data_IF_244999431188
#
_entry.id   IF_244999431188
#
_cell.length_a   1.000
_cell.length_b   1.000
_cell.length_c   1.000
_cell.angle_alpha   90.00
_cell.angle_beta   90.00
_cell.angle_gamma   90.00
#
_symmetry.space_group_name_H-M   'P 1'
#
loop_
_entity.id
_entity.type
_entity.pdbx_description
1 polymer ?
#
# COMPACT_ATOMS: atom_id res chain seq x y z
N UNK A 1 2.74 -16.78 -1.02
CA UNK A 1 1.90 -16.28 0.66
C UNK A 1 2.84 -16.17 1.56
N UNK A 2 3.71 -14.60 1.45
CA UNK A 2 4.72 -14.33 2.35
C UNK A 2 4.32 -14.01 3.78
N UNK A 3 4.61 -14.78 5.02
CA UNK A 3 4.66 -14.60 5.94
C UNK A 3 5.83 -14.19 6.96
N UNK A 4 5.34 -12.82 6.77
CA UNK A 4 6.64 -12.22 8.09
C UNK A 4 6.05 -12.27 9.44
N UNK A 5 7.08 -13.16 10.52
CA UNK A 5 6.33 -13.18 11.96
C UNK A 5 7.25 -11.96 12.53
N UNK A 6 6.94 -11.10 12.95
CA UNK A 6 6.97 -9.92 13.44
C UNK A 6 6.64 -10.01 15.33
N UNK A 7 7.63 -9.69 16.01
CA UNK A 7 7.01 -10.37 17.53
C UNK A 7 5.85 -9.91 18.18
N UNK A 8 4.95 -9.53 17.41
CA UNK A 8 3.51 -8.77 18.04
C UNK A 8 2.76 -9.83 17.07
N UNK A 9 2.03 -10.98 18.25
CA UNK A 9 1.08 -12.13 17.94
C UNK A 9 -0.08 -11.55 16.95
N UNK A 10 0.22 -10.49 15.95
CA UNK A 10 -0.63 -10.42 14.66
C UNK A 10 -0.07 -10.64 13.52
N UNK A 11 -1.13 -11.73 12.78
CA UNK A 11 -0.67 -12.30 11.09
C UNK A 11 -0.75 -11.21 10.23
N UNK A 12 0.30 -10.60 9.67
CA UNK A 12 0.48 -9.52 8.89
C UNK A 12 0.54 -10.45 7.66
N UNK A 13 -0.96 -10.67 6.96
CA UNK A 13 -0.53 -10.97 5.36
C UNK A 13 -0.50 -9.87 4.47
N UNK A 14 0.59 -10.05 3.60
CA UNK A 14 1.24 -9.35 2.62
C UNK A 14 0.68 -9.30 1.46
N UNK A 15 0.72 -8.63 0.68
CA UNK A 15 0.11 -9.02 -0.80
C UNK A 15 1.46 -7.67 -1.88
N UNK A 16 1.72 -8.75 -2.81
CA UNK A 16 2.27 -7.79 -3.86
C UNK A 16 2.45 -6.50 -4.66
N UNK A 17 2.79 -5.57 -5.30
CA UNK A 17 2.17 -4.98 -6.17
C UNK A 17 1.51 -5.09 -7.21
N UNK A 18 1.55 -6.40 -8.20
CA UNK A 18 0.35 -6.58 -8.52
C UNK A 18 -1.24 -6.86 -8.33
N UNK A 19 -0.67 -7.42 -6.79
CA UNK A 19 -2.51 -8.10 -6.18
C UNK A 19 -2.32 -6.59 -5.30
N UNK A 20 -1.81 -5.38 -4.99
CA UNK A 20 -2.56 -4.48 -4.80
C UNK A 20 -2.81 -3.68 -6.27
N UNK A 21 -2.39 -3.66 -6.94
CA UNK A 21 -3.13 -3.26 -7.97
C UNK A 21 -3.87 -3.79 -8.67
N UNK A 22 -4.47 -4.90 -8.73
CA UNK A 22 -5.65 -5.61 -8.86
C UNK A 22 -6.51 -5.12 -7.61
N UNK A 23 -6.75 -4.60 -6.35
CA UNK A 23 -7.34 -4.24 -4.99
C UNK A 23 -7.88 -3.19 -5.60
N UNK A 24 -6.78 -2.23 -6.17
CA UNK A 24 -7.06 -0.99 -5.98
C UNK A 24 -7.65 -0.21 -7.33
N UNK A 25 -7.29 -1.27 -8.64
CA UNK A 25 -7.53 -0.53 -9.67
C UNK A 25 -6.73 0.12 -10.52
N UNK A 26 -5.52 0.00 -9.87
CA UNK A 26 -4.21 0.93 -10.54
C UNK A 26 -3.15 0.64 -11.21
N UNK A 27 -2.51 1.07 -11.60
CA UNK A 27 -1.71 0.21 -12.65
C UNK A 27 -0.62 -0.01 -11.78
N UNK A 28 0.12 -1.21 -11.57
CA UNK A 28 1.30 -1.93 -10.99
C UNK A 28 2.38 -0.69 -10.72
N UNK A 29 3.11 0.30 -11.72
CA UNK A 29 4.02 1.73 -11.51
C UNK A 29 3.33 2.32 -10.88
N UNK A 30 1.84 2.62 -10.36
CA UNK A 30 1.09 3.54 -9.80
C UNK A 30 1.49 3.03 -8.50
N UNK A 31 1.54 2.05 -7.94
CA UNK A 31 1.53 1.20 -6.71
C UNK A 31 3.22 1.87 -6.45
N UNK A 32 3.95 1.29 -7.41
CA UNK A 32 5.22 1.20 -6.95
C UNK A 32 5.64 2.81 -6.29
N UNK A 33 5.16 3.24 -7.43
CA UNK A 33 5.37 4.85 -7.02
C UNK A 33 4.79 5.09 -5.11
N UNK A 34 3.74 5.40 -5.41
CA UNK A 34 3.01 5.07 -3.51
C UNK A 34 3.84 4.24 -2.61
N UNK A 35 4.55 2.87 -3.06
CA UNK A 35 5.53 2.22 -1.99
C UNK A 35 6.39 3.25 -1.92
N UNK A 36 7.45 3.96 -2.84
CA UNK A 36 8.46 4.94 -3.26
C UNK A 36 8.36 5.86 -2.26
N UNK A 37 7.02 5.92 -2.40
CA UNK A 37 6.65 7.59 -1.79
C UNK A 37 6.15 7.31 -0.39
N UNK A 38 6.19 6.26 0.56
CA UNK A 38 5.67 5.98 1.99
C UNK A 38 4.09 6.51 2.02
N UNK A 39 3.72 6.25 1.06
CA UNK A 39 2.35 6.56 1.47
C UNK A 39 1.48 5.76 1.48
N UNK A 40 1.41 4.47 1.93
CA UNK A 40 0.84 3.21 2.24
C UNK A 40 1.74 2.67 3.79
N UNK A 41 1.33 2.74 4.64
CA UNK A 41 1.50 2.22 5.97
C UNK A 41 1.68 0.82 5.99
N UNK A 42 2.72 0.93 6.73
CA UNK A 42 3.41 -0.95 7.04
C UNK A 42 3.83 -1.26 5.24
N UNK A 43 4.03 -1.06 4.21
CA UNK A 43 4.54 -0.91 3.33
C UNK A 43 6.47 -1.29 3.66
N UNK A 44 6.61 -2.31 3.40
CA UNK A 44 8.10 -2.84 3.25
C UNK A 44 8.69 -3.16 2.14
N UNK A 45 9.98 -2.79 2.13
CA UNK A 45 11.16 -3.06 0.54
C UNK A 45 11.73 -4.36 1.00
N UNK A 46 11.44 -5.51 1.00
CA UNK A 46 12.40 -6.25 0.77
C UNK A 46 12.70 -6.96 -0.58
N UNK A 47 14.19 -6.75 -0.96
CA UNK A 47 14.92 -6.62 -1.70
C UNK A 47 14.69 -5.66 -2.83
N UNK A 48 13.94 -6.68 -4.21
CA UNK A 48 13.71 -6.31 -4.90
C UNK A 48 12.14 -6.19 -5.19
N UNK A 49 10.96 -6.67 -4.18
CA UNK A 49 9.79 -6.71 -4.00
C UNK A 49 9.24 -6.14 -2.66
N UNK A 50 8.04 -5.45 -3.24
CA UNK A 50 7.46 -4.27 -2.29
C UNK A 50 6.31 -5.44 -1.27
N UNK A 51 6.55 -5.15 -0.03
CA UNK A 51 5.69 -6.19 0.80
C UNK A 51 4.09 -5.24 0.87
N UNK A 52 3.08 -5.05 0.65
CA UNK A 52 2.07 -4.32 1.22
C UNK A 52 1.07 -5.19 1.92
N UNK A 53 0.54 -4.44 3.35
CA UNK A 53 -0.45 -5.05 4.04
C UNK A 53 -1.45 -5.28 3.26
N UNK A 54 -2.70 -6.39 3.05
CA UNK A 54 -3.88 -6.71 3.07
C UNK A 54 -4.56 -5.64 3.46
N UNK A 55 -4.40 -4.91 4.74
CA UNK A 55 -4.81 -4.00 5.50
C UNK A 55 -4.78 -2.97 5.20
N UNK A 56 -3.69 -2.69 4.15
CA UNK A 56 -3.54 -1.28 3.68
C UNK A 56 -4.71 -0.70 2.88
N UNK A 57 -4.99 0.02 3.04
CA UNK A 57 -6.04 1.29 2.31
C UNK A 57 -4.88 2.00 1.14
N UNK A 58 -6.20 2.28 0.20
CA UNK A 58 -5.56 3.30 -0.96
C UNK A 58 -5.53 4.39 -0.59
N UNK A 59 -4.10 5.26 -0.15
CA UNK A 59 -3.74 6.11 0.02
C UNK A 59 -5.00 6.96 -1.06
N UNK A 60 -5.26 8.45 -0.55
CA UNK A 60 -5.87 9.24 -1.25
C UNK A 60 -5.07 10.04 -1.96
N UNK A 61 -5.88 10.11 -3.43
CA UNK A 61 -4.65 11.04 -4.84
C UNK A 61 -5.05 12.05 -4.53
N UNK A 62 -3.82 13.00 -3.77
CA UNK A 62 -3.78 14.21 -3.89
C UNK A 62 -3.76 14.73 -5.32
N UNK A 63 -3.90 14.69 -6.35
CA UNK A 63 -4.30 15.26 -7.83
C UNK A 63 -5.77 14.66 -8.70
N UNK A 64 -6.58 14.15 -7.21
CA UNK A 64 -8.25 14.12 -7.45
C UNK A 64 -8.73 14.84 -6.42
N UNK A 65 -9.83 15.38 -6.79
CA UNK A 65 -10.95 16.01 -6.34
C UNK A 65 -10.95 15.91 -4.47
N UNK A 66 -11.17 14.85 -4.58
CA UNK A 66 -11.36 14.21 -3.32
C UNK A 66 -9.97 14.41 -2.14
N UNK A 67 -9.05 14.47 -2.47
CA UNK A 67 -7.20 14.98 -1.74
C UNK A 67 -8.49 16.52 -1.69
N UNK A 68 -8.93 17.09 -1.80
CA UNK A 68 -9.19 18.47 -1.66
C UNK A 68 -10.36 18.76 -0.30
N UNK A 69 -11.21 17.46 -0.31
CA UNK A 69 -12.23 17.31 0.78
C UNK A 69 -11.99 17.24 2.09
N UNK A 70 -11.31 16.93 2.26
CA UNK A 70 -10.62 16.25 3.68
C UNK A 70 -9.50 17.46 4.29
N UNK A 71 -9.23 18.16 3.61
CA UNK A 71 -9.39 19.47 4.43
C UNK A 71 -10.11 20.70 4.65
N UNK A 72 -11.41 20.59 4.40
CA UNK A 72 -12.47 21.87 5.11
C UNK A 72 -13.70 21.09 5.12
N UNK A 73 -13.31 20.24 6.64
CA UNK A 73 -14.07 20.75 7.52
C UNK A 73 -13.90 20.95 9.09
#
# INVERSE_FOLDING_TARGET
>A
MIRFSERTGVVMEYMSCPEAAKKWGISERRVQILCREKRIQGVSKLGYMWLIPKDAEKPIDGRTKQGKELYHE
#
